data_IF_157444542950
#
_entry.id   IF_157444542950
#
_cell.length_a   1.000
_cell.length_b   1.000
_cell.length_c   1.000
_cell.angle_alpha   90.00
_cell.angle_beta   90.00
_cell.angle_gamma   90.00
#
_symmetry.space_group_name_H-M   'P 1'
#
loop_
_entity.id
_entity.type
_entity.pdbx_description
1 polymer ?
#
# COMPACT_ATOMS: atom_id res chain seq x y z
N UNK A 1 15.74 -5.66 10.62
CA UNK A 1 14.29 -6.10 10.92
C UNK A 1 14.02 -6.82 9.73
N UNK A 2 13.77 -7.75 10.28
CA UNK A 2 12.97 -8.85 8.95
C UNK A 2 11.70 -8.34 8.41
N UNK A 3 10.93 -8.62 7.24
CA UNK A 3 9.25 -8.56 6.56
C UNK A 3 8.40 -8.85 8.11
N UNK A 4 8.93 -10.06 8.47
CA UNK A 4 7.30 -10.36 9.70
C UNK A 4 8.15 -9.46 10.95
N UNK A 5 8.49 -8.97 11.22
CA UNK A 5 9.12 -8.28 12.60
C UNK A 5 8.06 -6.74 12.22
N UNK A 6 8.52 -6.32 10.99
CA UNK A 6 7.78 -5.01 10.61
C UNK A 6 6.42 -5.06 10.46
N UNK A 7 5.84 -5.95 10.08
CA UNK A 7 4.41 -6.52 9.84
C UNK A 7 3.64 -6.34 11.44
N UNK A 8 4.36 -7.10 12.37
CA UNK A 8 3.96 -7.39 13.49
C UNK A 8 3.65 -6.10 13.92
N UNK A 9 5.02 -5.39 14.38
CA UNK A 9 4.63 -3.88 14.41
C UNK A 9 3.55 -3.01 14.23
N UNK A 10 3.51 -3.20 13.17
CA UNK A 10 2.30 -2.16 12.17
C UNK A 10 1.20 -2.49 12.32
N UNK A 11 1.06 -4.21 12.39
CA UNK A 11 -0.33 -4.28 13.28
C UNK A 11 -0.49 -4.07 14.67
N UNK A 12 0.63 -4.15 15.15
CA UNK A 12 0.12 -4.02 16.65
C UNK A 12 -0.05 -2.58 16.87
N UNK A 13 0.53 -1.52 16.06
CA UNK A 13 0.18 -0.18 16.11
C UNK A 13 -1.56 0.35 15.65
N UNK A 14 -1.71 -0.69 15.05
CA UNK A 14 -3.57 -0.72 14.95
C UNK A 14 -3.76 -0.69 13.27
N UNK A 15 -2.76 -0.64 12.26
CA UNK A 15 -2.67 -0.82 10.86
C UNK A 15 -2.59 -1.94 10.07
N UNK A 16 -3.59 -2.03 9.04
CA UNK A 16 -4.08 -3.23 8.41
C UNK A 16 -2.75 -2.85 7.36
N UNK A 17 -1.91 -4.25 7.09
CA UNK A 17 -0.59 -4.06 6.17
C UNK A 17 -0.77 -4.80 4.99
N UNK A 18 -0.47 -4.81 4.46
CA UNK A 18 -0.78 -5.63 2.65
C UNK A 18 0.65 -5.24 1.49
N UNK A 19 0.55 -5.39 0.35
CA UNK A 19 0.72 -5.03 -0.54
C UNK A 19 0.01 -3.83 -1.87
N UNK A 20 0.09 -3.16 -1.98
CA UNK A 20 -0.91 -2.01 -2.61
C UNK A 20 -0.96 -2.71 -4.05
N UNK A 21 -2.26 -2.67 -4.03
CA UNK A 21 -2.25 -3.73 -6.21
C UNK A 21 -3.41 -2.30 -6.46
N UNK A 22 -2.85 -1.70 -7.83
CA UNK A 22 -3.53 -0.94 -8.59
C UNK A 22 -3.85 -1.10 -9.59
N UNK A 23 -5.24 -1.88 -10.12
CA UNK A 23 -5.75 -2.14 -11.09
C UNK A 23 -7.16 -1.56 -11.85
N UNK A 24 -7.58 -1.69 -13.23
CA UNK A 24 -8.97 -1.08 -13.54
C UNK A 24 -9.62 0.19 -13.02
N UNK A 25 -8.23 1.26 -12.29
CA UNK A 25 -8.93 2.64 -11.63
C UNK A 25 -8.93 2.18 -9.84
N UNK A 26 -8.50 1.03 -9.37
CA UNK A 26 -8.94 1.29 -7.94
C UNK A 26 -7.29 0.97 -7.63
N UNK A 27 -7.82 1.11 -6.03
CA UNK A 27 -6.35 0.94 -5.64
C UNK A 27 -6.94 0.17 -4.15
N UNK A 28 -6.33 -1.30 -4.00
CA UNK A 28 -6.24 -2.24 -2.91
C UNK A 28 -5.37 -2.61 -2.16
N UNK A 29 -5.55 -3.04 -1.25
CA UNK A 29 -4.60 -3.47 -0.24
C UNK A 29 -4.72 -4.77 -0.42
N UNK A 30 -3.77 -5.93 -0.59
CA UNK A 30 -3.60 -7.26 -0.80
C UNK A 30 -2.97 -7.98 0.93
N UNK A 31 -3.83 -8.37 1.44
CA UNK A 31 -3.51 -9.18 2.83
C UNK A 31 -2.34 -10.63 2.83
N UNK A 32 -1.95 -10.55 3.46
CA UNK A 32 -0.74 -11.97 3.68
C UNK A 32 -1.99 -13.05 3.19
N UNK A 33 -2.56 -13.19 3.55
CA UNK A 33 -3.52 -14.17 2.81
C UNK A 33 -4.11 -14.62 1.57
N UNK A 34 -3.90 -13.05 1.02
CA UNK A 34 -3.98 -12.55 -0.67
C UNK A 34 -5.44 -12.16 -0.85
N UNK A 35 -6.22 -11.75 0.57
CA UNK A 35 -7.37 -10.91 0.45
C UNK A 35 -7.02 -9.66 -0.06
N UNK A 36 -8.52 -9.38 -0.75
CA UNK A 36 -8.10 -7.86 -1.53
C UNK A 36 -9.24 -6.92 -0.87
N UNK A 37 -8.54 -5.83 -0.08
CA UNK A 37 -9.32 -4.95 0.14
C UNK A 37 -9.66 -3.42 -0.21
N UNK A 38 -10.95 -2.93 -1.07
CA UNK A 38 -10.53 -1.82 -1.80
C UNK A 38 -10.01 -0.60 -0.90
N UNK A 39 -9.74 0.53 -1.26
CA UNK A 39 -9.27 1.57 -0.20
C UNK A 39 -10.26 2.76 -0.62
N UNK A 40 -10.07 3.62 -0.04
CA UNK A 40 -10.70 4.96 -0.24
C UNK A 40 -10.30 6.56 0.27
N UNK A 41 -11.11 7.56 -0.31
CA UNK A 41 -10.44 9.02 -0.26
C UNK A 41 -10.15 8.66 1.36
N UNK A 42 -10.98 8.27 2.70
CA UNK A 42 -10.84 8.43 4.08
C UNK A 42 -9.60 7.19 4.85
N UNK A 43 -9.02 6.29 3.75
CA UNK A 43 -7.67 5.80 4.15
C UNK A 43 -6.58 6.70 4.40
N UNK A 44 -5.87 6.73 5.85
CA UNK A 44 -4.60 7.05 5.32
C UNK A 44 -3.76 6.61 5.06
N UNK A 45 -2.86 5.94 3.80
CA UNK A 45 -2.16 5.56 2.89
C UNK A 45 -0.31 6.02 3.21
N UNK A 46 0.11 4.61 3.71
CA UNK A 46 1.38 4.80 3.68
C UNK A 46 2.50 3.66 3.07
N UNK A 47 2.96 3.65 1.82
CA UNK A 47 3.85 3.16 1.41
C UNK A 47 5.03 2.79 1.69
N UNK A 48 5.85 1.98 1.70
CA UNK A 48 7.17 2.19 2.17
C UNK A 48 7.99 1.79 0.40
N UNK A 49 8.51 3.01 0.78
CA UNK A 49 9.74 3.41 -0.50
C UNK A 49 10.65 4.05 0.25
N UNK A 50 12.00 2.94 -0.32
CA UNK A 50 13.50 3.14 -0.14
C UNK A 50 13.81 2.67 1.51
N UNK A 51 12.91 2.45 2.35
CA UNK A 51 12.99 2.27 3.54
C UNK A 51 12.16 3.00 4.55
N UNK A 52 11.41 4.01 3.73
CA UNK A 52 10.49 4.97 4.93
C UNK A 52 9.17 4.52 4.28
N UNK A 53 7.99 5.02 4.96
CA UNK A 53 7.29 5.26 4.78
C UNK A 53 6.73 6.52 4.38
N UNK A 54 6.46 6.39 3.50
CA UNK A 54 5.48 7.86 2.50
C UNK A 54 4.24 8.37 2.74
N UNK A 55 3.60 9.22 2.81
CA UNK A 55 1.90 9.50 2.93
C UNK A 55 1.49 9.36 1.62
N UNK A 56 1.02 8.69 0.89
CA UNK A 56 0.15 8.82 -0.48
C UNK A 56 -1.42 9.00 -0.34
N UNK A 57 -1.64 10.09 -1.17
CA UNK A 57 -3.63 10.05 -1.38
C UNK A 57 -4.01 8.76 -2.49
N UNK A 58 -4.79 8.44 -2.56
CA UNK A 58 -5.84 6.95 -3.46
C UNK A 58 -5.25 7.96 -4.96
N UNK A 59 -5.95 9.43 -5.48
CA UNK A 59 -5.42 10.16 -6.74
C UNK A 59 -3.80 9.71 -7.09
N UNK A 60 -3.15 9.90 -6.11
CA UNK A 60 -1.61 10.23 -6.27
C UNK A 60 -1.39 8.88 -7.15
N UNK A 61 -1.45 7.51 -5.98
CA UNK A 61 -1.74 6.13 -6.27
C UNK A 61 -2.30 5.83 -7.55
N UNK A 62 -3.29 6.15 -8.18
CA UNK A 62 -3.96 6.04 -9.38
C UNK A 62 -3.49 6.64 -10.68
N UNK A 63 -2.79 7.96 -10.08
CA UNK A 63 -2.20 8.67 -11.23
C UNK A 63 -0.53 8.38 -11.76
N UNK A 64 0.35 7.93 -10.46
CA UNK A 64 1.46 7.69 -10.53
C UNK A 64 2.23 6.65 -11.72
N UNK A 65 2.46 6.49 -12.43
CA UNK A 65 2.46 5.99 -13.34
C UNK A 65 4.25 5.37 -14.07
N UNK A 66 5.05 5.04 -14.14
CA UNK A 66 6.02 4.56 -15.29
C UNK A 66 6.07 4.88 -16.60
N UNK A 67 7.34 5.30 -17.36
CA UNK A 67 6.85 6.02 -18.57
C UNK A 67 6.25 4.78 -19.55
N UNK A 68 6.22 3.75 -19.29
CA UNK A 68 5.66 2.74 -19.64
C UNK A 68 4.23 2.17 -19.35
N UNK A 69 3.76 3.29 -18.51
CA UNK A 69 2.36 2.95 -17.66
C UNK A 69 1.94 2.41 -16.43
N UNK A 70 2.86 1.77 -16.23
CA UNK A 70 2.43 0.92 -14.78
C UNK A 70 2.46 1.64 -13.44
N UNK A 71 1.93 1.05 -12.63
CA UNK A 71 1.85 1.76 -11.33
C UNK A 71 2.94 1.86 -10.76
N UNK A 72 3.28 3.02 -10.07
CA UNK A 72 4.79 2.99 -9.89
C UNK A 72 4.51 2.35 -8.28
N UNK A 73 3.59 2.57 -7.67
CA UNK A 73 3.50 2.19 -6.74
C UNK A 73 2.80 0.63 -5.52
N UNK A 74 2.53 0.27 -7.28
CA UNK A 74 2.18 -1.06 -7.47
C UNK A 74 2.78 -2.11 -6.58
N UNK A 75 2.62 -3.59 -6.08
CA UNK A 75 3.61 -4.09 -5.14
C UNK A 75 4.45 -3.56 -4.15
N UNK A 76 4.19 -2.78 -3.98
CA UNK A 76 5.11 -2.15 -2.87
C UNK A 76 4.28 -2.82 -1.30
N UNK A 77 5.14 -2.56 -0.26
CA UNK A 77 4.31 -2.84 0.93
C UNK A 77 3.90 -1.25 1.44
N UNK A 78 2.35 -1.50 2.37
CA UNK A 78 1.60 -0.22 2.33
C UNK A 78 1.08 -0.41 3.73
N UNK A 79 0.99 0.40 4.76
CA UNK A 79 0.14 0.22 5.87
C UNK A 79 -1.14 1.37 5.80
N UNK A 80 -2.34 0.93 5.88
CA UNK A 80 -3.44 1.58 6.02
C UNK A 80 -3.93 1.87 7.86
N UNK A 81 -4.23 3.07 7.78
CA UNK A 81 -5.29 3.60 9.00
C UNK A 81 -6.73 3.84 8.60
#
# INVERSE_FOLDING_TARGET
MTHWMREAADRIGGYRTGTLVIECGTVSLQDAAGSLTELSEEDWIEVLNDGVFEPVTLQRALTLRTAEGWPLLGGLYARIK
#
